data_IF_029810393260
#
_entry.id   IF_029810393260
#
_cell.length_a   1.000
_cell.length_b   1.000
_cell.length_c   1.000
_cell.angle_alpha   90.00
_cell.angle_beta   90.00
_cell.angle_gamma   90.00
#
_symmetry.space_group_name_H-M   'P 1'
#
loop_
_entity.id
_entity.type
_entity.pdbx_description
1 polymer ?
#
# COMPACT_ATOMS: atom_id res chain seq x y z
N UNK A 1 -0.80 -38.72 15.46
CA UNK A 1 0.24 -37.87 15.70
C UNK A 1 0.23 -36.87 15.01
N UNK A 2 -0.77 -35.89 15.42
CA UNK A 2 -0.47 -34.56 14.40
C UNK A 2 1.01 -34.01 14.15
N UNK A 3 1.56 -33.87 12.86
CA UNK A 3 2.31 -33.59 12.49
C UNK A 3 2.31 -31.65 13.05
N UNK A 4 3.17 -31.51 13.64
CA UNK A 4 3.48 -30.43 13.81
C UNK A 4 4.26 -29.50 12.39
N UNK A 5 3.56 -29.41 11.52
CA UNK A 5 3.99 -28.45 10.34
C UNK A 5 4.00 -26.75 10.73
N UNK A 6 5.81 -26.32 10.63
CA UNK A 6 5.95 -25.28 10.75
C UNK A 6 4.80 -23.97 9.80
N UNK A 7 4.31 -23.37 10.54
CA UNK A 7 3.53 -22.90 9.74
C UNK A 7 3.90 -21.50 9.27
N UNK A 8 3.64 -20.98 8.20
CA UNK A 8 4.50 -20.20 6.96
C UNK A 8 3.62 -19.45 6.58
N UNK A 9 4.19 -17.62 6.60
CA UNK A 9 3.74 -17.02 6.35
C UNK A 9 2.94 -16.85 5.25
N UNK A 10 3.07 -17.89 4.26
CA UNK A 10 2.74 -18.25 2.77
C UNK A 10 1.26 -19.20 3.07
N UNK A 11 1.01 -20.06 3.85
CA UNK A 11 -0.10 -20.62 4.57
C UNK A 11 -1.30 -20.25 5.34
N UNK A 12 -0.58 -18.94 6.03
CA UNK A 12 -1.28 -17.59 6.62
C UNK A 12 -2.09 -17.00 5.33
N UNK A 13 -1.30 -16.45 4.30
CA UNK A 13 -1.76 -15.55 3.62
C UNK A 13 -2.30 -16.84 2.30
N UNK A 14 -2.57 -17.55 2.39
CA UNK A 14 -3.24 -18.75 1.37
C UNK A 14 -4.77 -18.84 1.72
N UNK A 15 -4.81 -18.61 3.19
CA UNK A 15 -5.95 -19.30 4.27
C UNK A 15 -6.36 -17.71 3.99
N UNK A 16 -6.14 -16.63 4.41
CA UNK A 16 -6.70 -15.08 3.63
C UNK A 16 -7.06 -14.78 2.75
N UNK A 17 -6.77 -15.97 1.59
CA UNK A 17 -7.04 -15.35 0.41
C UNK A 17 -8.31 -15.90 0.06
N UNK A 18 -8.41 -17.32 0.47
CA UNK A 18 -9.16 -18.69 0.38
C UNK A 18 -10.64 -17.86 0.64
N UNK A 19 -10.84 -17.35 2.28
CA UNK A 19 -11.59 -16.85 2.99
C UNK A 19 -12.56 -15.82 2.89
N UNK A 20 -11.82 -15.28 1.89
CA UNK A 20 -12.66 -13.46 1.27
C UNK A 20 -11.88 -12.33 2.32
N UNK A 21 -11.46 -12.85 3.45
CA UNK A 21 -10.51 -12.11 4.48
C UNK A 21 -9.91 -10.56 4.16
N UNK A 22 -8.60 -10.91 2.86
CA UNK A 22 -8.42 -10.23 2.07
C UNK A 22 -8.94 -8.92 1.49
N UNK A 23 -10.48 -9.60 0.57
CA UNK A 23 -11.32 -8.78 0.12
C UNK A 23 -11.91 -8.15 1.23
N UNK A 24 -12.75 -8.24 2.11
CA UNK A 24 -13.17 -7.94 2.94
C UNK A 24 -12.41 -6.65 3.95
N UNK A 25 -10.96 -6.90 3.85
CA UNK A 25 -10.04 -5.98 4.76
C UNK A 25 -10.00 -4.78 3.47
N UNK A 26 -9.73 -5.00 1.91
CA UNK A 26 -9.46 -4.23 0.90
C UNK A 26 -10.91 -3.00 1.18
N UNK A 27 -11.96 -3.86 1.28
CA UNK A 27 -13.47 -3.21 1.15
C UNK A 27 -13.17 -2.27 2.50
N UNK A 28 -12.62 -2.56 3.42
CA UNK A 28 -12.74 -1.56 4.41
C UNK A 28 -12.10 -0.35 4.35
N UNK A 29 -10.61 -0.61 3.92
CA UNK A 29 -9.69 0.34 3.25
C UNK A 29 -10.58 1.65 2.55
N UNK A 30 -10.98 0.83 1.43
CA UNK A 30 -11.82 1.53 0.24
C UNK A 30 -13.04 2.75 0.63
N UNK A 31 -13.49 2.50 1.92
CA UNK A 31 -14.59 3.10 2.41
C UNK A 31 -14.20 4.15 3.66
N UNK A 32 -13.05 3.89 4.02
CA UNK A 32 -12.18 4.69 4.56
C UNK A 32 -11.62 5.65 3.88
N UNK A 33 -11.28 5.33 3.00
CA UNK A 33 -10.90 6.42 2.12
C UNK A 33 -11.72 7.23 1.56
N UNK A 34 -12.69 6.38 0.99
CA UNK A 34 -14.14 7.58 0.68
C UNK A 34 -14.41 8.33 1.31
N UNK A 35 -14.68 8.06 2.97
CA UNK A 35 -15.18 8.68 4.16
C UNK A 35 -13.89 9.73 4.25
N UNK A 36 -12.56 10.05 3.89
CA UNK A 36 -11.54 10.67 3.65
C UNK A 36 -11.94 12.00 3.78
N UNK A 37 -12.37 13.30 4.40
CA UNK A 37 -12.87 14.34 4.06
C UNK A 37 -11.21 15.04 3.14
N UNK A 38 -10.10 14.49 4.56
CA UNK A 38 -8.85 15.91 4.28
C UNK A 38 -8.40 15.11 2.65
N UNK A 39 -8.14 13.68 2.19
CA UNK A 39 -8.39 13.53 0.89
C UNK A 39 -9.06 13.88 -0.27
N UNK A 40 -10.56 13.98 0.21
CA UNK A 40 -11.22 15.04 -0.91
C UNK A 40 -10.99 16.36 -1.10
N UNK A 41 -10.95 17.21 0.13
CA UNK A 41 -10.49 18.35 0.42
C UNK A 41 -9.28 19.12 -0.16
N UNK A 42 -8.15 18.16 -0.40
CA UNK A 42 -7.24 17.92 -0.98
C UNK A 42 -7.27 18.35 -2.69
N UNK A 43 -7.87 16.73 -3.07
CA UNK A 43 -8.81 16.51 -4.45
C UNK A 43 -9.05 17.86 -5.25
N UNK A 44 -10.13 18.51 -3.95
CA UNK A 44 -10.59 19.78 -4.78
C UNK A 44 -9.89 20.79 -4.61
N UNK A 45 -9.57 21.05 -3.77
CA UNK A 45 -7.84 22.31 -3.64
C UNK A 45 -6.79 22.26 -5.23
N UNK A 46 -6.70 20.85 -5.33
CA UNK A 46 -6.03 20.11 -6.63
C UNK A 46 -6.44 21.24 -8.09
N UNK A 47 -7.33 20.37 -8.15
CA UNK A 47 -8.77 21.00 -8.71
C UNK A 47 -8.62 22.47 -9.22
N UNK A 48 -8.89 23.21 -8.27
CA UNK A 48 -9.35 25.00 -7.80
C UNK A 48 -7.85 25.25 -8.62
N UNK A 49 -6.52 24.60 -8.24
CA UNK A 49 -5.15 25.13 -8.58
C UNK A 49 -4.81 24.30 -10.04
N UNK A 50 -5.78 23.92 -10.78
CA UNK A 50 -5.24 23.10 -11.48
C UNK A 50 -4.89 23.93 -12.93
N UNK A 51 -3.54 23.76 -13.94
CA UNK A 51 -2.99 24.69 -14.98
C UNK A 51 -4.52 24.54 -15.82
N UNK A 52 -5.16 23.18 -15.88
CA UNK A 52 -6.03 23.19 -17.25
C UNK A 52 -7.36 24.21 -17.00
N UNK A 53 -7.39 24.28 -15.89
CA UNK A 53 -8.73 24.52 -15.10
C UNK A 53 -8.47 26.39 -15.58
N UNK A 54 -7.03 26.88 -15.10
CA UNK A 54 -6.79 28.45 -15.07
C UNK A 54 -6.04 29.04 -16.27
N UNK A 55 -5.99 27.79 -17.45
CA UNK A 55 -5.46 28.68 -18.91
C UNK A 55 -6.93 29.61 -19.53
N UNK A 56 -6.26 30.53 -19.82
CA UNK A 56 -7.21 31.77 -20.91
C UNK A 56 -7.55 30.69 -21.86
N UNK A 57 -9.03 30.52 -21.97
CA UNK A 57 -9.14 29.74 -23.76
C UNK A 57 -10.13 28.29 -22.86
N UNK A 58 -9.67 28.00 -21.56
CA UNK A 58 -10.24 26.77 -21.48
C UNK A 58 -11.77 26.61 -21.54
N UNK A 59 -12.46 27.44 -20.94
CA UNK A 59 -13.78 28.17 -21.09
C UNK A 59 -14.20 27.97 -22.68
N UNK A 60 -13.41 27.30 -24.05
CA UNK A 60 -13.98 27.33 -24.97
C UNK A 60 -13.71 25.44 -25.47
N UNK A 61 -12.77 24.92 -24.66
CA UNK A 61 -12.90 23.58 -24.66
C UNK A 61 -14.04 22.60 -24.84
N UNK A 62 -14.23 21.40 -25.14
CA UNK A 62 -15.04 20.46 -24.37
C UNK A 62 -15.10 20.21 -23.53
N UNK A 63 -16.30 19.64 -22.95
CA UNK A 63 -16.24 19.19 -21.60
C UNK A 63 -15.15 17.88 -21.73
N UNK A 64 -15.15 17.29 -22.80
CA UNK A 64 -14.11 16.00 -22.72
C UNK A 64 -13.05 16.33 -22.38
N UNK A 65 -12.28 17.28 -23.49
CA UNK A 65 -11.33 17.83 -23.42
C UNK A 65 -10.37 18.18 -22.38
N UNK A 66 -11.27 19.23 -21.55
CA UNK A 66 -11.43 19.73 -20.13
C UNK A 66 -10.79 18.22 -18.80
N UNK A 67 -12.01 17.65 -19.31
CA UNK A 67 -11.61 16.58 -18.40
C UNK A 67 -10.61 15.38 -18.31
N UNK A 68 -10.21 15.20 -19.93
CA UNK A 68 -8.92 14.29 -20.18
C UNK A 68 -7.81 15.02 -20.17
N UNK A 69 -7.72 16.45 -19.59
CA UNK A 69 -6.55 17.29 -20.01
C UNK A 69 -6.28 17.56 -18.54
N UNK A 70 -7.65 17.72 -17.59
CA UNK A 70 -7.54 17.49 -16.08
C UNK A 70 -7.24 16.03 -15.49
N UNK A 71 -7.71 15.34 -16.03
CA UNK A 71 -6.78 13.64 -15.74
C UNK A 71 -5.36 14.14 -15.87
N UNK A 72 -4.83 14.15 -17.15
CA UNK A 72 -3.96 13.74 -17.34
C UNK A 72 -2.76 14.76 -16.26
N UNK A 73 -3.18 16.49 -15.77
CA UNK A 73 -2.94 16.78 -14.70
C UNK A 73 -2.77 16.72 -13.37
N UNK A 74 -3.51 16.06 -13.22
CA UNK A 74 -3.88 15.56 -11.80
C UNK A 74 -3.80 14.00 -11.44
N UNK A 75 -4.07 12.81 -12.12
CA UNK A 75 -4.02 11.92 -11.84
C UNK A 75 -3.06 11.12 -10.98
N UNK A 76 -1.64 11.59 -11.81
CA UNK A 76 -0.20 11.24 -10.33
C UNK A 76 -0.63 11.76 -9.17
N UNK A 77 -0.58 12.99 -8.94
CA UNK A 77 -0.58 13.32 -8.02
C UNK A 77 -1.35 12.76 -6.80
N UNK A 78 -3.03 13.09 -7.43
CA UNK A 78 -4.08 12.43 -6.54
C UNK A 78 -3.70 11.06 -6.17
N UNK A 79 -3.63 10.20 -7.14
CA UNK A 79 -2.59 8.85 -6.93
C UNK A 79 -1.53 8.81 -5.95
N UNK A 80 -0.80 9.52 -6.01
CA UNK A 80 -0.04 9.51 -4.46
C UNK A 80 -0.35 9.73 -3.53
N UNK A 81 -0.84 10.98 -3.15
CA UNK A 81 -1.90 11.29 -2.10
C UNK A 81 -2.62 10.25 -1.61
N UNK A 82 -3.65 9.45 -2.33
CA UNK A 82 -4.33 8.36 -1.94
C UNK A 82 -3.73 7.27 -1.25
N UNK A 83 -2.16 6.76 -2.09
CA UNK A 83 -1.47 5.62 -1.96
C UNK A 83 -1.25 5.90 -0.55
N UNK A 84 -0.69 7.20 -0.04
CA UNK A 84 -0.15 7.79 0.92
C UNK A 84 -0.81 7.03 1.99
N UNK A 85 -2.31 7.98 1.99
CA UNK A 85 -3.18 8.00 2.69
C UNK A 85 -3.37 6.07 3.46
N UNK A 86 -3.72 5.38 2.09
CA UNK A 86 -3.78 3.66 2.12
C UNK A 86 -2.38 3.25 3.38
N UNK A 87 -1.07 3.58 2.53
CA UNK A 87 0.25 2.86 3.89
C UNK A 87 -0.15 3.60 5.26
N UNK A 88 -0.54 4.37 5.56
CA UNK A 88 -0.93 5.65 6.86
C UNK A 88 -1.85 4.84 7.57
N UNK A 89 -2.73 4.36 6.72
CA UNK A 89 -4.13 3.01 7.60
C UNK A 89 -3.51 2.00 7.82
N UNK A 90 -3.36 1.57 6.38
CA UNK A 90 -2.26 -0.02 7.18
C UNK A 90 -1.52 -0.21 8.06
N UNK A 91 -0.78 0.38 7.96
CA UNK A 91 0.49 0.73 8.84
C UNK A 91 0.18 1.40 10.45
N UNK A 92 -0.90 2.05 11.09
CA UNK A 92 -1.63 2.66 11.88
C UNK A 92 -2.12 1.47 12.61
N UNK A 93 -1.11 1.88 13.55
CA UNK A 93 -1.21 0.60 14.82
C UNK A 93 -2.62 0.76 15.95
N UNK A 94 -3.28 1.21 15.80
CA UNK A 94 -4.47 1.73 16.65
C UNK A 94 -5.82 1.80 16.15
N UNK A 95 -6.20 1.27 14.82
CA UNK A 95 -7.54 1.32 14.60
C UNK A 95 -7.34 0.49 13.27
N UNK A 96 -7.39 0.72 11.94
CA UNK A 96 -7.65 -0.68 10.57
C UNK A 96 -6.05 -1.48 10.44
N UNK A 97 -5.01 -0.75 10.88
CA UNK A 97 -3.58 -1.67 11.10
C UNK A 97 -3.91 -2.85 12.14
N UNK A 98 -4.22 -2.29 13.22
CA UNK A 98 -4.27 -2.99 14.04
C UNK A 98 -5.61 -4.05 13.98
N UNK A 99 -6.74 -4.07 13.36
CA UNK A 99 -7.47 -5.18 13.09
C UNK A 99 -6.86 -5.77 11.98
N UNK A 100 -5.91 -5.90 10.97
CA UNK A 100 -5.59 -6.57 9.95
C UNK A 100 -4.44 -7.39 11.16
N UNK A 101 -3.54 -6.82 11.81
CA UNK A 101 -2.69 -7.10 12.42
C UNK A 101 -3.20 -8.64 13.43
N UNK A 102 -4.28 -7.78 14.11
CA UNK A 102 -4.95 -8.93 14.96
C UNK A 102 -5.55 -10.20 14.00
N UNK A 103 -5.75 -9.88 12.76
CA UNK A 103 -6.70 -10.86 12.06
C UNK A 103 -5.93 -11.94 11.55
N UNK A 104 -4.27 -11.48 11.12
CA UNK A 104 -3.24 -12.24 10.55
C UNK A 104 -3.19 -12.81 11.52
N UNK A 105 -2.83 -12.53 12.87
CA UNK A 105 -2.56 -13.29 14.22
C UNK A 105 -3.31 -13.91 14.70
N UNK A 106 -4.78 -14.17 14.40
CA UNK A 106 -5.62 -15.07 14.49
C UNK A 106 -6.05 -16.34 13.56
N UNK A 107 -5.43 -15.96 12.48
CA UNK A 107 -5.31 -16.92 11.36
C UNK A 107 -4.34 -17.93 11.34
N UNK A 108 -2.93 -17.03 11.83
CA UNK A 108 -1.57 -17.79 12.05
C UNK A 108 -1.88 -18.56 13.45
N UNK A 109 -2.66 -18.34 15.04
CA UNK A 109 -3.05 -19.15 15.75
C UNK A 109 -4.38 -20.11 15.64
N UNK A 110 -4.95 -20.13 14.36
CA UNK A 110 -5.88 -21.43 14.33
C UNK A 110 -5.17 -22.32 13.64
N UNK A 111 -4.28 -22.11 12.70
CA UNK A 111 -3.28 -23.05 11.54
C UNK A 111 -2.61 -23.65 12.56
N UNK A 112 -1.84 -22.92 13.73
CA UNK A 112 -0.83 -23.61 14.62
C UNK A 112 -1.55 -24.39 15.59
N UNK A 113 -2.49 -24.33 15.86
CA UNK A 113 -3.35 -24.90 17.05
C UNK A 113 -3.52 -24.05 18.30
N UNK A 114 -3.02 -22.90 17.99
CA UNK A 114 -2.63 -22.26 19.29
C UNK A 114 -3.91 -21.32 19.57
N UNK A 115 -3.93 -21.09 21.30
CA UNK A 115 -5.11 -19.92 21.07
C UNK A 115 -4.42 -18.26 21.33
N UNK A 116 -5.03 -17.09 20.56
CA UNK A 116 -4.41 -16.05 20.36
C UNK A 116 -4.80 -15.01 22.39
N UNK A 117 -4.11 -14.52 22.74
CA UNK A 117 -2.58 -13.66 21.96
C UNK A 117 -1.29 -14.25 22.04
N UNK A 118 -0.43 -14.32 20.90
CA UNK A 118 0.90 -15.05 20.64
C UNK A 118 1.88 -13.89 21.11
N UNK A 119 1.30 -12.82 21.00
CA UNK A 119 2.53 -11.60 21.10
C UNK A 119 2.06 -10.92 22.35
N UNK A 120 2.87 -10.64 23.69
CA UNK A 120 2.55 -10.06 24.92
C UNK A 120 1.86 -8.49 24.12
N UNK A 121 0.69 -7.87 24.47
CA UNK A 121 0.27 -6.31 24.47
C UNK A 121 1.61 -5.84 25.29
N UNK A 122 2.05 -4.40 24.64
CA UNK A 122 3.22 -3.67 25.32
C UNK A 122 2.86 -3.01 26.38
N UNK A 123 1.37 -2.93 26.95
CA UNK A 123 0.84 -2.67 28.46
C UNK A 123 0.25 -3.89 28.77
N UNK A 124 1.17 -3.97 29.90
CA UNK A 124 0.49 -4.81 31.19
C UNK A 124 -1.11 -4.94 31.60
N UNK A 125 -2.08 -5.04 30.61
CA UNK A 125 -3.44 -5.51 31.91
C UNK A 125 -3.32 -6.90 31.64
N UNK A 126 -3.41 -7.05 32.85
CA UNK A 126 -3.56 -8.10 33.48
C UNK A 126 -5.59 -8.65 32.93
N UNK A 127 -5.20 -9.56 32.52
CA UNK A 127 -6.82 -10.43 32.37
C UNK A 127 -6.50 -10.97 33.92
N UNK A 128 -8.21 -10.95 34.43
CA UNK A 128 -8.17 -11.77 35.88
C UNK A 128 -8.50 -13.66 35.87
N UNK A 129 -7.55 -14.25 35.90
CA UNK A 129 -7.17 -15.50 36.74
C UNK A 129 -8.64 -15.96 37.30
N UNK A 130 -9.67 -16.84 37.15
CA UNK A 130 -10.43 -17.19 37.66
C UNK A 130 -9.83 -17.97 38.77
N UNK A 131 -10.49 -17.88 40.18
CA UNK A 131 -11.02 -18.45 41.71
C UNK A 131 -10.48 -19.72 41.60
N UNK A 132 -8.73 -20.36 42.45
CA UNK A 132 -9.26 -21.40 43.73
C UNK A 132 -8.71 -20.73 44.87
N UNK A 133 -9.20 -20.69 46.28
CA UNK A 133 -9.29 -20.13 47.21
C UNK A 133 -8.14 -21.44 48.04
N UNK A 134 -7.88 -20.63 49.35
CA UNK A 134 -6.93 -21.73 50.37
C UNK A 134 -5.92 -21.56 49.84
N UNK A 135 -5.02 -20.97 50.92
CA UNK A 135 -4.83 -20.86 53.13
C UNK A 135 -3.72 -20.35 52.87
N UNK A 136 -3.96 -19.90 54.25
CA UNK A 136 -2.49 -18.25 55.05
C UNK A 136 -1.22 -19.43 54.96
N UNK A 137 -0.22 -18.00 55.07
CA UNK A 137 0.47 -18.83 55.73
C UNK A 137 2.07 -16.88 55.57
N UNK A 138 2.23 -16.56 57.21
CA UNK A 138 2.63 -15.54 57.36
C UNK A 138 4.15 -15.45 57.39
N UNK A 139 4.60 -14.67 57.33
CA UNK A 139 6.59 -14.77 57.68
C UNK A 139 6.87 -13.16 57.16
N UNK A 140 7.84 -12.68 58.22
CA UNK A 140 8.58 -11.62 58.01
C UNK A 140 9.33 -11.79 57.52
N UNK A 141 9.86 -10.21 56.72
CA UNK A 141 11.53 -9.78 56.95
C UNK A 141 12.92 -9.92 56.04
N UNK A 142 12.92 -8.75 55.18
CA UNK A 142 14.65 -8.41 55.79
C UNK A 142 15.33 -7.31 54.29
N UNK A 143 15.45 -6.53 54.39
CA UNK A 143 16.50 -5.34 53.23
C UNK A 143 17.72 -6.20 53.47
N UNK A 144 18.44 -6.07 52.40
CA UNK A 144 19.85 -5.91 51.79
C UNK A 144 19.42 -4.65 50.84
N UNK A 145 20.58 -3.96 51.16
CA UNK A 145 20.97 -3.11 50.13
C UNK A 145 22.13 -3.45 49.31
N UNK A 146 22.48 -2.49 48.06
CA UNK A 146 23.70 -2.54 47.57
C UNK A 146 24.52 -2.81 46.13
N UNK A 147 24.44 -1.42 46.21
CA UNK A 147 25.03 -0.69 44.42
C UNK A 147 26.01 -2.05 43.71
N UNK A 148 26.11 -1.77 42.60
CA UNK A 148 27.27 -1.33 41.74
C UNK A 148 26.70 -1.84 39.95
N UNK A 149 27.29 -0.99 39.70
CA UNK A 149 27.80 -0.01 38.26
C UNK A 149 28.31 -1.21 37.38
N UNK A 150 27.92 -1.02 36.06
CA UNK A 150 28.39 -0.86 35.07
C UNK A 150 27.59 -0.95 33.66
N UNK A 151 27.76 0.41 33.08
CA UNK A 151 28.04 0.61 31.71
C UNK A 151 28.51 -0.71 30.64
N UNK A 152 27.74 -0.84 29.41
CA UNK A 152 28.51 -1.09 28.49
C UNK A 152 27.18 -0.82 27.61
N UNK A 153 26.57 -0.04 26.62
CA UNK A 153 25.76 0.02 25.61
C UNK A 153 27.04 -0.25 24.68
N UNK A 154 26.57 -1.26 23.47
CA UNK A 154 26.79 -1.42 22.05
C UNK A 154 25.95 -1.45 21.09
N UNK A 155 25.52 -0.26 20.57
CA UNK A 155 24.39 -0.51 20.10
C UNK A 155 25.11 -0.89 18.08
N UNK A 156 24.80 -1.92 17.16
CA UNK A 156 25.51 -1.81 15.98
C UNK A 156 24.47 -2.18 15.15
N UNK A 157 23.83 -0.59 14.76
CA UNK A 157 22.28 -1.00 14.00
C UNK A 157 23.78 -0.71 12.69
N UNK A 158 23.23 -1.97 11.78
CA UNK A 158 23.93 -2.04 10.34
C UNK A 158 22.85 -1.98 9.48
N UNK A 159 22.76 -0.62 9.02
CA UNK A 159 21.67 -0.17 7.93
C UNK A 159 22.58 -1.65 6.93
N UNK A 160 21.60 -2.11 5.88
CA UNK A 160 21.79 -2.44 4.54
C UNK A 160 21.72 -1.40 3.65
N UNK A 161 22.53 -0.64 2.82
CA UNK A 161 22.13 0.13 1.75
C UNK A 161 21.42 -0.82 0.43
N UNK A 162 20.54 0.35 -0.48
CA UNK A 162 20.50 0.25 -1.83
C UNK A 162 21.45 0.70 -2.91
N UNK A 163 21.76 -0.10 -3.42
CA UNK A 163 22.45 0.10 -4.88
C UNK A 163 23.20 -1.02 -5.07
N UNK A 164 22.86 -2.01 -5.97
CA UNK A 164 23.28 -3.02 -7.13
C UNK A 164 22.03 -3.08 -8.13
N UNK A 165 21.89 -2.57 -9.25
CA UNK A 165 21.62 -3.33 -10.18
C UNK A 165 21.63 -3.06 -11.66
N UNK A 166 22.45 -2.03 -11.97
CA UNK A 166 22.48 -1.44 -13.25
C UNK A 166 24.08 -1.56 -13.63
N UNK A 167 24.63 -3.08 -14.20
CA UNK A 167 25.30 -2.96 -15.10
C UNK A 167 25.33 -4.68 -15.35
N UNK A 168 25.29 -4.66 -17.11
CA UNK A 168 25.37 -5.58 -17.21
C UNK A 168 24.72 -6.54 -18.46
N UNK A 169 23.90 -5.45 -19.55
CA UNK A 169 23.66 -6.09 -20.46
C UNK A 169 23.93 -5.24 -21.84
N UNK A 170 25.42 -5.18 -22.49
CA UNK A 170 25.93 -4.98 -23.51
C UNK A 170 26.52 -6.09 -24.33
N UNK A 171 25.76 -6.57 -25.50
CA UNK A 171 26.75 -7.39 -26.54
C UNK A 171 25.61 -7.13 -28.11
N UNK A 172 26.33 -5.52 -28.96
CA UNK A 172 26.83 -6.17 -29.86
C UNK A 172 25.58 -6.34 -31.11
N UNK A 173 25.70 -5.02 -31.81
CA UNK A 173 25.49 -4.65 -33.23
C UNK A 173 25.23 -5.55 -34.41
N UNK A 174 24.15 -5.36 -35.00
CA UNK A 174 24.55 -5.69 -37.12
C UNK A 174 23.46 -4.35 -37.38
N UNK A 175 24.32 -3.34 -38.21
CA UNK A 175 23.64 -1.94 -38.63
C UNK A 175 23.28 -2.49 -40.03
N UNK A 176 22.49 -1.77 -40.38
CA UNK A 176 22.16 -1.99 -41.93
C UNK A 176 20.93 -0.31 -42.20
N UNK A 177 21.69 0.69 -42.75
CA UNK A 177 20.87 1.57 -43.15
C UNK A 177 20.64 1.59 -44.92
N UNK A 178 19.47 1.99 -45.60
CA UNK A 178 19.53 3.03 -46.31
C UNK A 178 17.94 3.20 -46.61
N UNK A 179 17.91 4.61 -46.89
CA UNK A 179 16.61 5.22 -47.38
C UNK A 179 15.95 5.29 -48.24
N UNK A 180 15.03 6.42 -49.13
CA UNK A 180 14.04 6.14 -50.05
C UNK A 180 14.60 6.92 -51.41
N UNK A 181 13.74 7.05 -52.51
CA UNK A 181 12.16 7.50 -52.46
C UNK A 181 11.52 7.06 -54.03
N UNK A 182 10.62 7.63 -54.33
CA UNK A 182 9.99 7.35 -55.44
C UNK A 182 8.75 6.63 -55.96
N UNK A 183 7.75 6.76 -56.67
CA UNK A 183 6.39 7.85 -57.45
C UNK A 183 5.33 7.35 -57.85
N UNK A 184 4.48 7.54 -58.38
CA UNK A 184 3.31 7.65 -59.76
C UNK A 184 2.84 6.70 -59.78
N UNK A 185 1.15 7.27 -60.08
CA UNK A 185 0.26 7.22 -60.88
C UNK A 185 -0.63 6.04 -61.87
N UNK A 186 -1.21 5.76 -62.27
CA UNK A 186 -2.61 6.71 -62.06
C UNK A 186 -3.69 5.81 -62.79
N UNK A 187 -4.86 6.54 -63.23
CA UNK A 187 -5.94 5.96 -64.31
C UNK A 187 -7.28 5.45 -63.18
N UNK A 188 -8.68 5.95 -63.47
CA UNK A 188 -9.66 6.04 -63.25
C UNK A 188 -11.19 6.64 -63.84
N UNK A 189 -10.69 7.74 -64.83
CA UNK A 189 -12.07 8.49 -65.53
C UNK A 189 -13.03 9.14 -65.22
N UNK A 190 -12.99 10.19 -65.52
CA UNK A 190 -14.59 11.15 -65.12
C UNK A 190 -15.34 10.73 -66.18
N UNK A 191 -16.59 11.20 -66.22
CA UNK A 191 -16.90 12.31 -67.22
C UNK A 191 -18.20 13.06 -66.91
N UNK A 192 -17.95 14.46 -66.58
CA UNK A 192 -18.88 15.54 -67.17
C UNK A 192 -20.19 16.06 -67.06
N UNK A 193 -20.57 16.68 -66.05
CA UNK A 193 -22.18 17.69 -67.01
C UNK A 193 -21.52 18.84 -66.14
N UNK A 194 -21.62 20.26 -67.36
CA UNK A 194 -21.69 21.33 -67.36
C UNK A 194 -23.03 21.79 -66.89
N UNK A 195 -23.44 23.26 -66.85
CA UNK A 195 -23.59 24.42 -67.59
C UNK A 195 -24.26 25.86 -66.39
N UNK A 196 -23.66 26.26 -66.04
CA UNK A 196 -23.91 27.84 -66.76
C UNK A 196 -25.44 27.67 -66.98
N UNK A 197 -26.32 29.01 -66.81
CA UNK A 197 -25.79 30.38 -66.15
C UNK A 197 -26.54 31.36 -65.55
#
# INVERSE_FOLDING_TARGET
MSSSSVITPEDVLKSLMNDGTIDALRLKIINQLKANEELKSNTIKMAEQSKVLNTPGAEKQTKRELFDALRQELETPVLEKASKAVWDLILDSNALGKEISDTVEGVFCRLSGREPPLFPLPNGETQPSRELANDKGKGKGKEIDDESEKERSNSTSKKRNFTEMYAGEENEVASKSNDPPSTLEDAGKSPLTSLKT
#
